data_IF_966813969946
#
_entry.id   IF_966813969946
#
_cell.length_a   1.000
_cell.length_b   1.000
_cell.length_c   1.000
_cell.angle_alpha   90.00
_cell.angle_beta   90.00
_cell.angle_gamma   90.00
#
_symmetry.space_group_name_H-M   'P 1'
#
loop_
_entity.id
_entity.type
_entity.pdbx_description
1 polymer ?
#
# COMPACT_ATOMS: atom_id res chain seq x y z
N UNK A 1 -2.42 -43.68 16.20
CA UNK A 1 -2.30 -42.31 15.92
C UNK A 1 -3.77 -41.75 14.49
N UNK A 2 -4.34 -41.24 15.00
CA UNK A 2 -4.43 -40.47 13.40
C UNK A 2 -3.48 -40.14 12.44
N UNK A 3 -4.21 -40.31 10.97
CA UNK A 3 -3.36 -40.05 10.11
C UNK A 3 -3.28 -38.49 9.44
N UNK A 4 -2.67 -37.53 9.60
CA UNK A 4 -3.23 -36.42 9.64
C UNK A 4 -2.44 -36.24 8.26
N UNK A 5 -3.47 -35.95 7.45
CA UNK A 5 -3.17 -35.13 6.08
C UNK A 5 -2.25 -34.41 5.35
N UNK A 6 -1.32 -34.41 5.26
CA UNK A 6 -0.76 -32.41 4.84
C UNK A 6 -1.31 -32.19 3.85
N UNK A 7 -1.63 -30.64 3.72
CA UNK A 7 -2.67 -30.05 2.73
C UNK A 7 -1.32 -29.01 2.28
N UNK A 8 -1.40 -29.26 0.36
CA UNK A 8 -0.64 -28.42 0.54
C UNK A 8 -1.61 -26.75 -0.09
N UNK A 9 -1.19 -25.98 0.10
CA UNK A 9 -1.43 -24.76 0.02
C UNK A 9 -1.34 -24.16 -1.32
N UNK A 10 -1.28 -22.79 -1.57
CA UNK A 10 -0.41 -21.63 -2.77
C UNK A 10 1.27 -22.07 -2.20
N UNK A 11 1.84 -22.26 -3.90
CA UNK A 11 3.11 -21.75 -3.72
C UNK A 11 3.81 -23.35 -2.83
N UNK A 12 2.96 -24.37 -2.42
CA UNK A 12 3.58 -25.74 -2.08
C UNK A 12 3.58 -26.76 -3.07
N UNK A 13 3.67 -27.98 -2.79
CA UNK A 13 3.58 -29.34 -3.17
C UNK A 13 4.06 -30.59 -2.11
N UNK A 14 3.06 -31.64 -2.15
CA UNK A 14 3.49 -32.42 -1.36
C UNK A 14 4.79 -33.48 -2.08
N UNK A 15 6.23 -33.35 -1.55
CA UNK A 15 7.46 -34.41 -1.79
C UNK A 15 6.80 -35.55 -2.73
N UNK A 16 7.75 -36.09 -3.56
CA UNK A 16 6.98 -36.98 -4.25
C UNK A 16 7.92 -38.16 -3.43
N UNK A 17 9.02 -38.00 -2.69
CA UNK A 17 9.85 -39.04 -1.63
C UNK A 17 9.20 -39.46 -0.54
N UNK A 18 8.28 -37.83 -0.11
CA UNK A 18 8.10 -38.03 1.19
C UNK A 18 6.65 -37.75 1.41
N UNK A 19 5.49 -38.67 1.33
CA UNK A 19 3.93 -37.98 1.98
C UNK A 19 3.72 -36.96 3.00
N UNK A 20 4.94 -37.03 4.07
CA UNK A 20 4.60 -36.27 5.25
C UNK A 20 5.56 -34.94 4.97
N UNK A 21 5.91 -34.59 4.17
CA UNK A 21 6.81 -33.70 3.54
C UNK A 21 6.06 -32.53 2.64
N UNK A 22 6.01 -31.06 2.76
CA UNK A 22 5.88 -30.12 1.81
C UNK A 22 7.07 -29.40 1.42
N UNK A 23 7.18 -29.20 -0.25
CA UNK A 23 8.21 -28.23 -0.54
C UNK A 23 7.79 -27.43 -1.10
N UNK A 24 8.41 -25.87 -1.08
CA UNK A 24 8.04 -24.91 -1.75
C UNK A 24 8.45 -24.91 -2.70
N UNK A 25 7.72 -24.33 -4.18
CA UNK A 25 7.78 -24.64 -5.10
C UNK A 25 8.11 -23.18 -5.81
N UNK A 26 7.89 -21.98 -5.29
CA UNK A 26 7.68 -21.02 -4.90
C UNK A 26 9.19 -20.16 -4.04
N UNK A 27 9.67 -19.10 -4.43
CA UNK A 27 10.12 -18.40 -2.93
C UNK A 27 9.02 -17.24 -2.38
N UNK A 28 9.82 -17.19 -1.25
CA UNK A 28 8.56 -16.36 -0.31
C UNK A 28 9.00 -17.19 1.40
N UNK A 29 7.37 -16.33 1.84
CA UNK A 29 7.35 -16.24 3.12
C UNK A 29 6.77 -17.72 3.36
N UNK A 30 7.04 -18.84 4.45
CA UNK A 30 6.21 -20.21 4.46
C UNK A 30 4.81 -19.09 5.89
N UNK A 31 3.71 -19.61 5.33
CA UNK A 31 2.64 -19.21 6.18
C UNK A 31 1.99 -20.79 6.51
N UNK A 32 1.89 -21.10 7.94
CA UNK A 32 1.45 -22.27 8.37
C UNK A 32 -0.40 -22.01 8.07
N UNK A 33 -0.94 -23.06 7.21
CA UNK A 33 -2.58 -23.17 7.47
C UNK A 33 -2.96 -24.56 7.97
N UNK A 34 -3.84 -24.75 8.68
CA UNK A 34 -4.40 -26.11 8.99
C UNK A 34 -4.13 -27.36 8.21
N UNK A 35 -3.47 -28.00 9.24
CA UNK A 35 -2.90 -29.59 8.17
C UNK A 35 -1.52 -29.25 7.22
N UNK A 36 -1.08 -28.10 7.05
CA UNK A 36 -0.25 -27.84 5.72
C UNK A 36 0.55 -26.13 5.64
N UNK A 37 1.35 -26.03 4.86
CA UNK A 37 2.23 -24.73 4.50
C UNK A 37 1.40 -24.03 2.97
N UNK A 38 1.56 -22.75 3.41
CA UNK A 38 1.76 -22.40 1.80
C UNK A 38 2.48 -21.34 1.76
N UNK A 39 3.38 -20.73 0.96
CA UNK A 39 4.05 -19.67 0.69
C UNK A 39 3.81 -18.50 -0.49
N UNK A 40 3.66 -17.48 0.47
CA UNK A 40 3.64 -16.18 0.19
C UNK A 40 4.77 -15.26 -0.28
N UNK A 41 4.50 -14.55 -1.41
CA UNK A 41 5.45 -14.02 -2.69
C UNK A 41 6.14 -12.76 -2.08
N UNK A 42 6.64 -12.57 -1.12
CA UNK A 42 6.83 -11.15 -0.58
C UNK A 42 8.55 -10.58 -0.88
N UNK A 43 8.33 -9.74 -1.17
CA UNK A 43 9.45 -8.89 -1.11
C UNK A 43 9.76 -8.18 -0.04
N UNK A 44 11.17 -8.31 0.82
CA UNK A 44 11.32 -6.82 1.70
C UNK A 44 12.57 -6.63 1.66
N UNK A 45 12.63 -4.87 1.90
CA UNK A 45 13.61 -4.31 1.62
C UNK A 45 13.52 -2.99 2.53
N UNK A 46 14.51 -2.57 3.40
CA UNK A 46 14.90 -1.37 4.24
C UNK A 46 14.40 -0.05 3.99
N UNK A 47 15.17 0.34 2.66
CA UNK A 47 14.57 1.43 2.15
C UNK A 47 14.78 1.18 0.33
N UNK A 48 13.80 2.05 -0.48
CA UNK A 48 13.95 2.42 -1.35
C UNK A 48 14.61 3.42 -2.08
N UNK A 49 15.70 3.49 -2.60
CA UNK A 49 16.54 4.33 -2.93
C UNK A 49 17.19 4.62 -3.86
N UNK A 50 18.28 5.47 -4.06
CA UNK A 50 18.77 5.30 -5.50
C UNK A 50 20.16 4.09 -5.50
N UNK A 51 20.96 3.47 -4.03
CA UNK A 51 21.50 2.90 -3.77
C UNK A 51 20.97 1.12 -4.18
N UNK A 52 19.29 0.80 -3.92
CA UNK A 52 18.92 -0.64 -3.53
C UNK A 52 18.11 -0.31 -5.43
N UNK A 53 17.95 0.93 -5.91
CA UNK A 53 17.11 1.36 -6.91
C UNK A 53 15.45 1.33 -7.38
N UNK A 54 14.87 1.39 -8.74
CA UNK A 54 13.57 1.20 -8.36
C UNK A 54 12.88 -0.61 -7.99
N UNK A 55 11.95 -0.59 -7.73
CA UNK A 55 11.26 -2.57 -7.55
C UNK A 55 9.96 -2.65 -8.06
N UNK A 56 10.41 -3.67 -9.25
CA UNK A 56 9.30 -4.03 -9.66
C UNK A 56 9.31 -6.19 -9.17
N UNK A 57 8.18 -6.21 -8.66
CA UNK A 57 7.97 -7.42 -8.20
C UNK A 57 6.60 -8.30 -8.36
N UNK A 58 6.44 -9.05 -8.76
CA UNK A 58 5.35 -10.19 -8.69
C UNK A 58 4.14 -10.62 -7.84
N UNK A 59 4.97 -10.34 -6.62
CA UNK A 59 4.40 -10.07 -5.34
C UNK A 59 3.96 -9.59 -4.52
N UNK A 60 4.06 -9.15 -3.42
CA UNK A 60 3.65 -8.35 -2.33
C UNK A 60 5.19 -7.64 -1.96
N UNK A 61 5.56 -6.47 -1.60
CA UNK A 61 6.65 -5.61 -1.28
C UNK A 61 6.16 -4.69 0.21
N UNK A 62 7.53 -5.01 1.14
CA UNK A 62 7.60 -4.11 2.43
C UNK A 62 8.70 -3.58 2.34
N UNK A 63 8.52 -2.86 2.84
CA UNK A 63 9.82 -1.51 2.98
C UNK A 63 9.69 -1.46 4.17
N UNK A 64 10.18 -1.50 5.41
CA UNK A 64 10.26 -1.65 6.50
C UNK A 64 10.69 -0.05 7.11
N UNK A 65 11.56 0.98 5.94
CA UNK A 65 11.89 2.25 6.10
C UNK A 65 10.92 3.09 5.34
N UNK A 66 11.63 3.87 4.23
CA UNK A 66 11.33 4.66 3.46
C UNK A 66 11.44 5.03 1.84
N UNK A 67 10.72 5.23 1.34
CA UNK A 67 10.62 5.55 -0.36
C UNK A 67 11.51 6.96 -0.73
N UNK A 68 12.63 7.16 -0.92
CA UNK A 68 12.99 8.31 -1.09
C UNK A 68 12.70 8.77 -2.66
N UNK A 69 12.75 10.08 -2.87
CA UNK A 69 12.65 11.00 -3.52
C UNK A 69 13.19 10.54 -5.09
N UNK A 70 11.88 10.20 -6.10
CA UNK A 70 12.11 10.06 -7.52
C UNK A 70 12.16 8.17 -7.42
N UNK A 71 12.41 7.19 -6.66
CA UNK A 71 11.77 5.87 -6.88
C UNK A 71 10.44 5.10 -7.21
N UNK A 72 10.42 3.97 -7.92
CA UNK A 72 9.35 3.62 -8.17
C UNK A 72 9.34 2.48 -7.47
N UNK A 73 7.96 1.17 -7.11
CA UNK A 73 7.75 0.24 -6.27
C UNK A 73 6.72 -0.21 -7.21
N UNK A 74 6.73 -1.46 -8.37
CA UNK A 74 5.57 -1.95 -8.78
C UNK A 74 5.36 -3.23 -7.98
N UNK A 75 4.33 -3.45 -7.80
CA UNK A 75 3.76 -5.06 -6.90
C UNK A 75 2.80 -5.26 -7.46
N UNK A 76 2.49 -6.48 -7.98
CA UNK A 76 1.21 -7.64 -8.37
C UNK A 76 0.89 -8.08 -7.36
N UNK A 77 1.46 -7.57 -6.06
CA UNK A 77 0.23 -7.81 -4.49
C UNK A 77 0.55 -6.84 -4.11
N UNK A 78 0.27 -6.72 -2.54
CA UNK A 78 -0.01 -5.13 -1.70
C UNK A 78 1.79 -4.64 -2.05
N UNK A 79 1.61 -3.60 -1.16
CA UNK A 79 2.99 -2.91 -0.82
C UNK A 79 2.15 -2.68 0.45
N UNK A 80 3.50 -2.23 1.20
CA UNK A 80 3.42 -1.71 2.94
C UNK A 80 4.59 -1.16 3.47
N UNK A 81 4.82 -0.11 3.08
CA UNK A 81 5.63 1.19 3.82
C UNK A 81 5.33 1.41 5.28
N UNK A 82 6.11 1.36 6.05
CA UNK A 82 6.65 1.54 7.57
C UNK A 82 6.62 2.83 7.67
N UNK A 83 7.77 3.51 7.20
CA UNK A 83 7.61 4.47 7.12
C UNK A 83 7.22 5.80 6.38
N UNK A 84 7.80 6.66 5.14
CA UNK A 84 7.15 7.86 4.48
C UNK A 84 7.44 7.38 3.38
N UNK A 85 6.61 7.76 2.31
CA UNK A 85 7.05 8.02 0.68
C UNK A 85 7.09 9.46 0.22
N UNK A 86 8.46 9.94 0.08
CA UNK A 86 9.12 11.26 -0.49
C UNK A 86 8.97 11.24 -2.00
N UNK A 87 8.13 11.93 -2.60
CA UNK A 87 7.80 12.08 -4.10
C UNK A 87 8.23 10.98 -4.69
N UNK A 88 7.30 9.50 -4.52
CA UNK A 88 7.91 8.44 -4.93
C UNK A 88 6.77 8.11 -5.77
N UNK A 89 6.50 6.73 -6.59
CA UNK A 89 5.77 6.46 -7.71
C UNK A 89 5.45 5.51 -7.31
N UNK A 90 4.21 4.81 -6.13
CA UNK A 90 3.65 3.22 -5.81
C UNK A 90 2.63 2.61 -6.78
N UNK A 91 2.80 1.55 -7.53
CA UNK A 91 1.71 0.95 -8.01
C UNK A 91 1.41 -0.65 -7.34
N UNK A 92 0.38 -0.96 -7.10
CA UNK A 92 -0.14 -1.84 -6.75
C UNK A 92 -0.96 -2.77 -7.16
N UNK A 93 -1.31 -3.78 -7.52
CA UNK A 93 -2.77 -4.41 -7.81
C UNK A 93 -3.23 -4.48 -6.95
N UNK A 94 -2.69 -5.18 -5.38
CA UNK A 94 -3.59 -5.26 -4.56
C UNK A 94 -3.92 -3.90 -3.53
N UNK A 95 -3.59 -3.83 -2.52
CA UNK A 95 -3.80 -2.64 -1.54
C UNK A 95 -1.94 -1.79 -0.88
N UNK A 96 -2.32 -0.63 -0.67
CA UNK A 96 -1.09 0.10 -0.48
C UNK A 96 -1.71 0.40 0.98
N UNK A 97 -0.92 0.25 1.90
CA UNK A 97 -0.63 0.66 2.93
C UNK A 97 0.82 1.80 3.56
N UNK A 98 0.64 2.46 4.04
CA UNK A 98 1.85 3.53 4.69
C UNK A 98 1.46 3.88 5.72
N UNK A 99 2.31 3.82 6.44
CA UNK A 99 2.05 3.52 8.13
C UNK A 99 2.34 5.35 8.55
N UNK A 100 3.14 6.17 8.28
CA UNK A 100 3.63 7.75 8.19
C UNK A 100 2.80 8.13 7.10
N UNK A 101 3.15 8.49 6.48
CA UNK A 101 2.35 9.55 5.64
C UNK A 101 3.42 9.35 4.19
N UNK A 102 2.79 10.26 3.17
CA UNK A 102 3.02 10.56 1.44
C UNK A 102 3.29 11.67 1.59
N UNK A 103 4.62 12.43 1.35
CA UNK A 103 4.91 13.83 1.25
C UNK A 103 5.62 14.16 -0.75
N UNK A 104 4.65 14.98 -1.33
CA UNK A 104 5.48 15.33 -2.52
C UNK A 104 5.31 16.68 -2.49
N UNK A 105 5.61 17.41 -3.53
CA UNK A 105 5.58 18.86 -3.91
C UNK A 105 4.73 18.84 -5.37
N UNK A 106 4.74 20.16 -5.48
CA UNK A 106 3.89 20.36 -6.67
C UNK A 106 4.92 20.96 -8.11
N UNK A 107 4.92 20.25 -9.13
CA UNK A 107 5.89 20.68 -10.24
C UNK A 107 5.87 21.93 -10.68
N UNK A 108 6.75 22.35 -11.93
CA UNK A 108 6.50 23.21 -12.81
C UNK A 108 5.13 23.20 -13.78
N UNK A 109 4.85 22.09 -13.85
CA UNK A 109 3.83 22.00 -14.77
C UNK A 109 2.21 21.78 -14.22
N UNK A 110 2.52 22.15 -12.55
CA UNK A 110 1.31 21.64 -11.52
C UNK A 110 0.91 20.89 -11.68
N UNK A 111 2.26 19.28 -12.22
CA UNK A 111 1.91 18.19 -11.79
C UNK A 111 2.30 17.79 -10.10
N UNK A 112 1.77 16.93 -9.64
CA UNK A 112 2.23 15.70 -8.15
C UNK A 112 3.57 15.43 -8.24
N UNK A 113 4.36 15.36 -7.38
CA UNK A 113 5.87 14.46 -7.53
C UNK A 113 5.47 13.10 -7.35
N UNK A 114 4.39 12.75 -6.42
CA UNK A 114 4.63 12.07 -5.54
C UNK A 114 2.80 11.19 -6.32
N UNK A 115 3.09 9.93 -6.67
CA UNK A 115 1.64 9.47 -6.73
C UNK A 115 1.85 7.87 -6.45
N UNK A 116 0.69 7.65 -6.07
CA UNK A 116 0.21 6.10 -5.51
C UNK A 116 -1.31 5.50 -5.56
N UNK A 117 -1.49 4.56 -6.58
CA UNK A 117 -2.18 4.04 -7.46
C UNK A 117 -2.18 2.29 -7.11
N UNK A 118 -3.22 2.17 -6.37
CA UNK A 118 -3.55 1.00 -5.92
C UNK A 118 -5.06 0.39 -6.82
N UNK A 119 -5.17 -0.37 -7.01
CA UNK A 119 -6.30 -1.32 -7.75
C UNK A 119 -7.37 -1.92 -6.28
N UNK A 120 -6.50 -1.94 -5.39
CA UNK A 120 -7.35 -2.28 -4.07
C UNK A 120 -7.70 -0.89 -3.52
N UNK A 121 -7.23 -0.95 -1.70
CA UNK A 121 -7.49 -0.03 -1.40
C UNK A 121 -6.03 0.97 -0.59
N UNK A 122 -6.32 1.80 -0.53
CA UNK A 122 -4.92 2.81 -0.16
C UNK A 122 -5.29 2.96 1.36
N UNK A 123 -4.59 2.99 2.44
CA UNK A 123 -4.45 3.90 3.68
C UNK A 123 -3.39 4.19 4.20
N UNK A 124 -3.30 5.16 4.48
CA UNK A 124 -2.30 6.09 4.93
C UNK A 124 -2.60 7.32 5.90
N UNK A 125 -1.18 7.63 6.65
CA UNK A 125 -1.30 8.69 8.23
C UNK A 125 -2.17 9.89 7.79
N UNK A 126 -0.89 10.28 6.97
CA UNK A 126 -1.38 11.76 6.07
C UNK A 126 -0.63 11.85 4.62
N UNK A 127 -1.71 13.08 4.23
CA UNK A 127 -0.97 12.95 2.81
C UNK A 127 -0.64 14.59 2.43
N UNK A 128 0.34 15.17 1.59
CA UNK A 128 0.79 16.36 1.21
C UNK A 128 1.11 16.01 -0.23
N UNK A 129 0.66 17.00 -1.19
CA UNK A 129 0.91 17.13 -2.63
C UNK A 129 1.14 15.72 -2.93
N UNK A 130 0.14 15.54 -3.26
CA UNK A 130 0.25 13.23 -3.91
C UNK A 130 -1.19 13.26 -4.52
N UNK A 131 -0.51 12.44 -5.60
CA UNK A 131 -1.93 11.88 -6.30
C UNK A 131 -1.80 10.62 -5.62
N UNK A 132 -3.38 10.33 -5.44
CA UNK A 132 -3.71 8.88 -5.02
C UNK A 132 -5.00 8.66 -5.84
N UNK A 133 -5.11 6.89 -6.03
CA UNK A 133 -6.27 6.35 -6.79
C UNK A 133 -6.26 5.06 -6.49
N UNK A 134 -7.74 4.74 -5.58
CA UNK A 134 -8.25 3.55 -5.82
C UNK A 134 -9.35 3.52 -5.09
N UNK A 135 -10.04 2.34 -5.12
CA UNK A 135 -11.29 1.73 -4.75
C UNK A 135 -11.84 2.52 -3.54
N UNK A 136 -10.75 2.67 -2.54
CA UNK A 136 -11.13 3.58 -0.91
C UNK A 136 -9.95 3.91 -0.63
N UNK A 137 -9.94 5.30 -0.21
CA UNK A 137 -8.73 5.56 0.82
C UNK A 137 -9.31 6.63 1.45
N UNK A 138 -8.35 5.74 2.25
CA UNK A 138 -8.33 5.93 3.82
C UNK A 138 -6.77 6.74 4.35
N UNK A 139 -7.55 8.15 5.01
CA UNK A 139 -6.23 8.96 5.31
C UNK A 139 -6.75 9.24 6.86
N UNK A 140 -5.71 8.86 7.41
CA UNK A 140 -6.06 8.50 9.35
C UNK A 140 -6.29 10.27 9.83
N UNK A 141 -5.57 11.14 9.58
CA UNK A 141 -5.32 12.45 9.89
C UNK A 141 -5.45 13.89 9.20
N UNK A 142 -4.63 13.19 7.78
CA UNK A 142 -4.69 15.30 7.24
C UNK A 142 -4.80 14.54 5.51
N UNK A 143 -5.53 15.37 5.13
CA UNK A 143 -5.28 15.57 3.16
C UNK A 143 -4.65 16.91 3.48
N UNK A 144 -3.46 17.22 2.75
CA UNK A 144 -2.85 18.95 1.99
C UNK A 144 -2.86 18.75 0.65
N UNK A 145 -3.69 19.79 0.08
CA UNK A 145 -3.14 20.02 -1.23
C UNK A 145 -2.92 18.72 -2.45
N UNK A 146 -3.93 17.30 -2.42
CA UNK A 146 -3.96 16.19 -2.69
C UNK A 146 -4.71 16.32 -3.80
N UNK A 147 -4.40 15.43 -4.83
CA UNK A 147 -5.81 15.08 -5.53
C UNK A 147 -5.84 13.74 -6.15
N UNK A 148 -7.49 13.38 -5.58
CA UNK A 148 -7.77 11.98 -5.18
C UNK A 148 -9.04 11.31 -5.89
N UNK A 149 -8.69 10.27 -6.36
CA UNK A 149 -9.73 9.83 -6.85
C UNK A 149 -9.53 8.31 -6.55
N UNK A 150 -10.99 7.72 -5.65
CA UNK A 150 -11.73 6.86 -5.10
C UNK A 150 -13.20 6.46 -5.75
N UNK A 151 -12.89 5.35 -6.21
CA UNK A 151 -14.00 5.15 -7.06
C UNK A 151 -14.92 4.46 -5.85
N UNK A 152 -14.76 4.35 -4.83
CA UNK A 152 -16.01 4.46 -3.69
C UNK A 152 -16.19 4.86 -2.99
N UNK A 153 -15.25 4.92 -1.49
CA UNK A 153 -15.44 6.32 -0.25
C UNK A 153 -13.83 6.28 -0.19
N UNK A 154 -14.28 7.85 0.21
CA UNK A 154 -13.03 8.52 0.29
C UNK A 154 -13.37 9.37 1.68
N UNK A 155 -12.48 9.04 2.75
CA UNK A 155 -12.66 8.95 4.04
C UNK A 155 -10.96 9.82 4.73
N UNK A 156 -11.35 11.19 5.29
CA UNK A 156 -10.60 11.21 6.13
C UNK A 156 -11.10 11.33 7.64
N UNK A 157 -9.80 11.15 8.60
CA UNK A 157 -10.63 10.85 9.69
C UNK A 157 -10.54 9.36 9.81
N UNK A 158 -10.59 9.26 11.38
CA UNK A 158 -10.55 7.55 12.27
C UNK A 158 -12.46 7.30 12.10
N UNK A 159 -13.27 6.57 12.54
CA UNK A 159 -14.25 6.04 12.63
C UNK A 159 -14.51 6.73 14.01
N UNK A 160 -13.37 6.28 14.60
CA UNK A 160 -13.23 7.14 16.46
C UNK A 160 -13.40 7.94 16.69
N UNK A 161 -12.55 8.49 15.55
CA UNK A 161 -12.24 9.96 15.87
C UNK A 161 -11.88 10.55 14.59
N UNK A 162 -13.30 11.51 14.07
CA UNK A 162 -14.02 11.87 13.13
C UNK A 162 -12.92 13.90 12.94
N UNK A 163 -11.84 13.53 13.33
CA UNK A 163 -11.06 15.11 13.39
C UNK A 163 -10.34 15.12 12.18
N UNK A 164 -10.15 14.18 10.98
CA UNK A 164 -9.65 14.50 9.72
C UNK A 164 -9.64 15.85 8.68
N UNK A 165 -8.85 16.27 8.42
CA UNK A 165 -8.52 17.45 8.23
C UNK A 165 -8.39 17.33 6.30
N UNK A 166 -9.44 18.03 5.50
CA UNK A 166 -8.83 17.96 3.90
C UNK A 166 -8.71 19.85 3.78
N UNK A 167 -7.60 19.84 3.65
CA UNK A 167 -6.75 21.17 3.19
C UNK A 167 -6.35 21.54 1.52
N UNK A 168 -7.15 22.08 0.87
CA UNK A 168 -6.90 22.67 -0.81
C UNK A 168 -6.85 20.92 -1.54
N UNK A 169 -6.48 21.23 -3.01
CA UNK A 169 -6.35 19.87 -3.40
C UNK A 169 -7.38 19.65 -4.01
N UNK A 170 -7.72 18.26 -4.95
CA UNK A 170 -8.79 18.44 -5.80
C UNK A 170 -8.99 16.75 -5.80
N UNK A 171 -10.89 16.53 -5.46
CA UNK A 171 -11.27 15.17 -5.56
C UNK A 171 -12.19 15.00 -6.93
N UNK A 172 -11.35 14.02 -7.63
CA UNK A 172 -11.68 13.81 -8.67
C UNK A 172 -12.93 13.25 -9.44
N UNK A 173 -13.07 11.80 -8.23
CA UNK A 173 -13.88 11.04 -8.12
C UNK A 173 -14.28 10.36 -6.68
N UNK A 174 -15.70 10.35 -5.82
CA UNK A 174 -15.87 9.35 -5.15
C UNK A 174 -17.15 9.71 -4.98
N UNK A 175 -17.61 8.22 -4.49
CA UNK A 175 -19.09 7.99 -4.67
C UNK A 175 -19.71 8.35 -2.81
N UNK A 176 -18.71 8.30 -1.96
CA UNK A 176 -18.87 8.72 -0.33
C UNK A 176 -17.96 9.75 -0.24
N UNK A 177 -17.85 10.55 0.21
CA UNK A 177 -16.97 11.47 1.18
C UNK A 177 -16.83 11.13 2.76
N UNK A 178 -16.31 11.13 3.45
CA UNK A 178 -16.31 11.61 4.95
C UNK A 178 -14.96 11.91 5.57
N UNK A 179 -15.39 13.38 5.70
CA UNK A 179 -14.33 14.22 6.86
C UNK A 179 -14.79 14.82 7.85
N UNK A 180 -13.57 15.27 8.61
CA UNK A 180 -14.46 15.63 10.20
C UNK A 180 -14.19 17.04 9.68
N UNK A 181 -13.46 17.74 8.99
CA UNK A 181 -13.13 19.28 8.79
C UNK A 181 -12.81 19.36 7.33
N UNK A 182 -13.69 20.24 6.47
CA UNK A 182 -12.73 20.83 5.00
C UNK A 182 -12.69 21.77 5.02
N UNK A 183 -11.89 22.43 4.32
CA UNK A 183 -11.15 23.87 4.79
C UNK A 183 -9.88 24.03 3.56
N UNK A 184 -10.32 25.63 3.58
CA UNK A 184 -8.81 25.97 2.61
C UNK A 184 -7.58 26.90 3.72
N UNK A 185 -6.55 26.87 3.63
CA UNK A 185 -5.74 27.51 4.27
C UNK A 185 -5.71 28.90 4.51
N UNK A 186 -6.87 30.05 3.56
CA UNK A 186 -6.84 30.96 3.30
C UNK A 186 -8.05 31.43 4.43
N UNK A 187 -9.11 30.01 5.16
CA UNK A 187 -9.69 31.02 5.66
C UNK A 187 -11.42 31.46 5.16
N UNK A 188 -11.99 30.87 4.04
CA UNK A 188 -12.80 31.32 3.56
C UNK A 188 -14.12 30.24 3.57
#
# INVERSE_FOLDING_TARGET
>A
GENTKLVAGEGTEISKNNPLELISVIAGVPVDIANGMRVDDIFTIADVNVKSGHVDFEGSVIVTHNVEPGMRINAKGDITVMGTVESGHLSAAGDITIKQGVIGHQLEDKKLSCNIISQGDIHLSHGQYCYLEANNILIERQASHCTMKATKLLQIGQEDNPQGKLFGGEILDAQMLIAGEIGNESGA
#
